data_IF_384302420392
#
_entry.id   IF_384302420392
#
_cell.length_a   1.000
_cell.length_b   1.000
_cell.length_c   1.000
_cell.angle_alpha   90.00
_cell.angle_beta   90.00
_cell.angle_gamma   90.00
#
_symmetry.space_group_name_H-M   'P 1'
#
loop_
_entity.id
_entity.type
_entity.pdbx_description
1 polymer ?
#
# COMPACT_ATOMS: atom_id res chain seq x y z
N UNK A 1 7.85 -2.12 9.80
CA UNK A 1 6.45 -1.85 9.01
C UNK A 1 6.37 -0.72 10.11
N UNK A 2 6.14 -0.32 11.32
CA UNK A 2 5.28 0.85 11.90
C UNK A 2 6.04 1.73 11.66
N UNK A 3 7.15 2.33 11.69
CA UNK A 3 7.72 3.43 10.80
C UNK A 3 6.86 4.08 9.62
N UNK A 4 7.02 3.01 8.14
CA UNK A 4 6.02 3.38 7.09
C UNK A 4 4.51 3.69 7.53
N UNK A 5 3.80 2.85 8.68
CA UNK A 5 2.71 3.28 8.74
C UNK A 5 2.64 4.70 9.42
N UNK A 6 3.31 5.14 10.34
CA UNK A 6 3.40 6.28 10.82
C UNK A 6 3.35 7.09 10.12
N UNK A 7 4.22 7.22 9.23
CA UNK A 7 4.46 8.57 7.82
C UNK A 7 3.69 8.29 7.04
N UNK A 8 2.83 7.63 6.50
CA UNK A 8 2.15 7.72 5.68
C UNK A 8 0.76 8.33 6.38
N UNK A 9 0.42 7.89 7.81
CA UNK A 9 -0.71 8.43 8.65
C UNK A 9 -0.22 10.23 8.53
N UNK A 10 0.66 10.40 9.07
CA UNK A 10 1.56 11.74 9.35
C UNK A 10 0.69 12.82 7.87
N UNK A 11 1.91 11.80 6.50
CA UNK A 11 1.09 12.19 5.13
C UNK A 11 -0.33 12.73 5.18
N UNK A 12 -0.82 11.85 5.54
CA UNK A 12 -2.55 11.46 5.21
C UNK A 12 -3.35 12.65 5.95
N UNK A 13 -2.99 13.15 6.72
CA UNK A 13 -3.80 14.12 7.56
C UNK A 13 -3.57 15.48 7.38
N UNK A 14 -2.59 16.06 6.41
CA UNK A 14 -2.52 16.97 5.45
C UNK A 14 -3.32 17.08 3.76
N UNK A 15 -3.75 15.84 3.82
CA UNK A 15 -4.69 15.75 2.55
C UNK A 15 -6.26 15.86 3.18
N UNK A 16 -6.85 16.79 2.13
CA UNK A 16 -8.43 17.40 2.16
C UNK A 16 -8.94 15.62 1.37
N UNK A 17 -8.78 14.13 1.86
CA UNK A 17 -8.87 13.09 1.48
C UNK A 17 -8.81 12.93 -0.36
N UNK A 18 -8.78 11.87 -1.03
CA UNK A 18 -7.96 11.38 -1.77
C UNK A 18 -7.46 10.26 -1.56
N UNK A 19 -6.43 10.17 -2.47
CA UNK A 19 -5.02 8.75 -2.10
C UNK A 19 -4.17 8.90 -1.11
N UNK A 20 -3.68 8.34 -0.63
CA UNK A 20 -2.26 8.34 0.28
C UNK A 20 -1.57 7.84 -0.12
N UNK A 21 -0.55 8.41 -0.89
CA UNK A 21 0.71 7.65 -1.51
C UNK A 21 2.01 8.28 -0.65
N UNK A 22 2.73 6.85 -0.96
CA UNK A 22 4.55 6.73 -0.60
C UNK A 22 5.22 6.03 -1.69
N UNK A 23 6.33 5.92 -1.55
CA UNK A 23 7.50 5.82 -2.20
C UNK A 23 8.67 5.47 -1.57
N UNK A 24 9.46 4.53 -2.08
CA UNK A 24 10.77 4.13 -1.35
C UNK A 24 11.06 3.42 -0.50
N UNK A 25 9.76 2.49 0.03
CA UNK A 25 10.43 1.09 0.62
C UNK A 25 11.29 0.31 0.25
N UNK A 26 12.27 0.08 1.31
CA UNK A 26 13.05 -1.31 1.12
C UNK A 26 12.62 -2.53 1.92
N UNK A 27 12.19 -3.61 1.45
CA UNK A 27 12.00 -4.46 2.55
C UNK A 27 12.53 -5.20 3.74
N UNK A 28 14.07 -4.85 3.12
CA UNK A 28 15.48 -5.23 3.58
C UNK A 28 15.53 -4.26 5.16
N UNK A 29 14.89 -3.31 5.03
CA UNK A 29 14.99 -2.07 6.19
C UNK A 29 13.79 -2.21 6.96
N UNK A 30 12.74 -3.31 6.97
CA UNK A 30 11.22 -2.73 7.27
C UNK A 30 11.18 -3.50 8.53
N UNK A 31 12.25 -5.09 8.71
CA UNK A 31 11.80 -5.55 10.16
C UNK A 31 13.14 -7.03 9.40
N UNK A 32 13.16 -8.22 10.21
CA UNK A 32 14.11 -9.37 10.61
C UNK A 32 13.66 -10.03 9.36
N UNK A 33 12.45 -10.29 8.52
CA UNK A 33 12.44 -11.73 7.72
C UNK A 33 12.40 -10.63 5.98
N UNK A 34 12.95 -9.81 5.58
CA UNK A 34 12.90 -9.32 4.56
C UNK A 34 11.07 -9.20 3.83
N UNK A 35 10.29 -9.36 4.85
CA UNK A 35 8.77 -9.05 4.74
C UNK A 35 8.48 -7.87 3.64
N UNK A 36 7.61 -7.87 2.49
CA UNK A 36 7.06 -7.23 2.48
C UNK A 36 5.72 -6.53 2.76
N UNK A 37 5.37 -5.05 2.85
CA UNK A 37 4.13 -4.65 3.48
C UNK A 37 3.12 -6.04 2.97
N UNK A 38 1.77 -5.90 3.96
CA UNK A 38 0.78 -6.41 3.27
C UNK A 38 -0.36 -5.58 3.22
N UNK A 39 -1.77 -5.62 2.40
CA UNK A 39 -2.98 -5.07 2.47
C UNK A 39 -3.14 -4.70 3.76
N UNK A 40 -3.51 -5.69 4.80
CA UNK A 40 -3.24 -5.29 5.86
C UNK A 40 -2.43 -4.28 6.98
N UNK A 41 -1.13 -4.56 6.36
CA UNK A 41 -0.30 -3.50 7.00
C UNK A 41 -0.64 -1.73 6.73
N UNK A 42 -1.14 -1.79 5.53
CA UNK A 42 -1.69 -0.60 5.00
C UNK A 42 -3.31 -0.01 5.44
N UNK A 43 -4.19 -0.96 5.71
CA UNK A 43 -5.13 -0.58 6.88
C UNK A 43 -4.98 -0.13 7.95
N UNK A 44 -3.86 -0.33 8.63
CA UNK A 44 -3.35 0.49 9.77
C UNK A 44 -3.08 1.95 9.07
N UNK A 45 -2.77 2.46 7.98
CA UNK A 45 -3.03 3.60 7.98
C UNK A 45 -4.08 5.13 7.75
N UNK A 46 -5.11 3.83 7.19
CA UNK A 46 -6.67 4.11 6.75
C UNK A 46 -7.37 2.79 5.71
N UNK A 47 -8.80 3.23 6.45
CA UNK A 47 -10.10 2.31 6.10
C UNK A 47 -10.72 2.75 5.12
N UNK A 48 -10.34 3.86 4.91
CA UNK A 48 -11.53 4.67 4.58
C UNK A 48 -10.83 5.29 3.24
N UNK A 49 -9.72 5.59 3.20
CA UNK A 49 -9.10 6.53 2.16
C UNK A 49 -8.21 5.13 1.78
N UNK A 50 -8.08 5.20 0.29
CA UNK A 50 -6.63 4.79 -0.70
C UNK A 50 -5.83 5.06 0.14
N UNK A 51 -5.06 3.48 -0.09
CA UNK A 51 -3.41 3.86 0.49
C UNK A 51 -2.90 3.05 -0.01
N UNK A 52 -1.29 3.40 -0.86
CA UNK A 52 -0.55 2.63 -1.49
C UNK A 52 0.87 3.09 -1.01
N UNK A 53 1.91 2.76 -1.94
CA UNK A 53 3.43 2.48 -1.08
C UNK A 53 4.04 1.84 -2.76
N UNK A 54 4.88 2.21 -2.77
CA UNK A 54 5.72 2.00 -3.98
C UNK A 54 7.19 1.68 -3.55
N UNK A 55 7.64 0.30 -4.19
CA UNK A 55 9.26 0.01 -3.55
C UNK A 55 9.73 0.65 -4.08
N UNK A 56 11.22 1.08 -3.46
CA UNK A 56 12.34 1.71 -3.99
C UNK A 56 12.87 1.58 -5.19
N UNK A 57 13.04 -0.07 -5.58
CA UNK A 57 13.10 -0.09 -7.17
C UNK A 57 11.89 0.28 -8.17
N UNK A 58 10.81 0.78 -7.69
CA UNK A 58 9.97 1.32 -8.78
C UNK A 58 8.84 0.91 -9.24
N UNK A 59 9.24 -0.60 -9.25
CA UNK A 59 8.44 -2.03 -10.06
C UNK A 59 7.60 -2.56 -9.48
N UNK A 60 6.78 -2.20 -8.18
CA UNK A 60 6.16 -2.99 -7.65
C UNK A 60 5.26 -1.68 -6.54
N UNK A 61 4.11 -2.57 -6.26
CA UNK A 61 3.41 -1.38 -5.10
C UNK A 61 2.60 -2.05 -4.04
N UNK A 62 2.64 -1.83 -3.15
CA UNK A 62 1.53 -2.60 -2.15
C UNK A 62 0.29 -1.31 -1.65
N UNK A 63 -0.93 -1.81 -1.82
CA UNK A 63 -2.07 -1.40 -1.57
C UNK A 63 -3.20 -1.28 -0.32
N UNK A 64 -4.00 -0.88 0.42
CA UNK A 64 -5.25 -1.30 0.92
C UNK A 64 -6.00 -1.95 0.84
N UNK A 65 -7.34 -2.32 1.71
CA UNK A 65 -8.52 -2.79 1.06
C UNK A 65 -9.49 -2.01 0.71
N UNK A 66 -9.33 -0.61 0.28
CA UNK A 66 -10.29 0.63 -0.10
C UNK A 66 -9.44 0.57 -1.59
N UNK A 67 -8.41 0.91 -1.44
CA UNK A 67 -7.70 0.54 -3.06
C UNK A 67 -8.14 -0.57 -4.33
N UNK A 68 -7.85 -1.57 -3.34
CA UNK A 68 -8.56 -2.57 -3.73
C UNK A 68 -10.20 -2.95 -4.42
N UNK A 69 -10.90 -2.48 -3.67
CA UNK A 69 -12.75 -1.91 -3.52
C UNK A 69 -12.51 -1.01 -4.47
N UNK A 70 -12.12 0.25 -4.47
CA UNK A 70 -12.10 1.68 -5.55
C UNK A 70 -11.42 0.73 -6.88
N UNK A 71 -10.90 -0.27 -7.01
CA UNK A 71 -10.29 -0.69 -7.81
C UNK A 71 -10.86 -2.03 -8.44
N UNK A 72 -12.08 -2.31 -7.84
CA UNK A 72 -13.24 -3.46 -8.11
C UNK A 72 -11.99 -4.86 -8.17
N UNK A 73 -11.06 -5.01 -7.46
CA UNK A 73 -10.57 -6.49 -7.51
C UNK A 73 -10.89 -6.64 -5.86
N UNK A 74 -11.03 -8.02 -6.25
CA UNK A 74 -11.29 -9.11 -5.10
C UNK A 74 -10.83 -10.54 -5.57
N UNK A 75 -11.33 -11.44 -4.61
CA UNK A 75 -10.58 -12.78 -4.39
C UNK A 75 -11.03 -13.50 -6.32
N UNK A 76 -12.15 -13.28 -6.58
CA UNK A 76 -13.10 -13.97 -7.61
C UNK A 76 -12.55 -13.01 -8.90
N UNK A 77 -11.60 -11.68 -8.83
CA UNK A 77 -11.39 -11.02 -9.57
C UNK A 77 -10.34 -12.28 -11.19
N UNK A 78 -10.81 -12.36 -12.07
CA UNK A 78 -9.90 -13.38 -13.11
C UNK A 78 -8.95 -12.52 -13.37
N UNK A 79 -7.63 -13.34 -13.54
CA UNK A 79 -6.63 -12.85 -14.44
C UNK A 79 -6.57 -12.31 -15.15
N UNK A 80 -6.12 -11.10 -16.06
CA UNK A 80 -6.53 -10.76 -17.11
C UNK A 80 -5.48 -11.42 -18.47
N UNK A 81 -5.50 -11.33 -19.31
CA UNK A 81 -4.92 -11.81 -20.22
C UNK A 81 -3.38 -10.99 -20.49
N UNK A 82 -2.39 -11.70 -20.23
CA UNK A 82 -1.05 -11.49 -20.26
C UNK A 82 -0.56 -10.74 -19.23
N UNK A 83 1.17 -10.24 -19.33
CA UNK A 83 1.84 -9.76 -18.40
C UNK A 83 2.63 -10.95 -17.58
N UNK A 84 3.04 -11.81 -18.22
CA UNK A 84 4.21 -12.64 -17.97
C UNK A 84 6.04 -11.74 -18.21
#
# INVERSE_FOLDING_TARGET
>A
MDEVVKLLREHGRFLEGGLIRGFGYDHHRLGNNDAHPTTNDLDRVSQDLPVEIMHSSGHGYVVNHASLQAAGVDAATVTPSGGA
#
